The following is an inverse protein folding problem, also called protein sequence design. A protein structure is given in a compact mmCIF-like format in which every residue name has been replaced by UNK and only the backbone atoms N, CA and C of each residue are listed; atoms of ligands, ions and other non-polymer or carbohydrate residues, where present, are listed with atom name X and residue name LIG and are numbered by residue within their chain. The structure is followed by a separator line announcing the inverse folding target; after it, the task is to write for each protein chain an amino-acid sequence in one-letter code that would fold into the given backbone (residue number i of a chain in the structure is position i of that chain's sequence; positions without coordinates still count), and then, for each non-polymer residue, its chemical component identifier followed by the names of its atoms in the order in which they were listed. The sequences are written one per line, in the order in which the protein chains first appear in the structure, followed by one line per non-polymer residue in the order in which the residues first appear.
data_IF_955548980077
#
_entry.id   IF_955548980077
#
_cell.length_a   1.000
_cell.length_b   1.000
_cell.length_c   1.000
_cell.angle_alpha   90.00
_cell.angle_beta   90.00
_cell.angle_gamma   90.00
#
_symmetry.space_group_name_H-M   'P 1'
#
loop_
_entity.id
_entity.type
_entity.pdbx_description
1 polymer ?
#
# COMPACT_ATOMS: atom_id res chain seq x y z
N UNK A 1 8.31 -10.64 4.14
CA UNK A 1 7.20 -9.28 4.85
C UNK A 1 5.95 -9.74 4.37
N UNK A 2 5.13 -9.94 5.34
CA UNK A 2 3.70 -9.73 5.31
C UNK A 2 2.92 -11.51 5.45
N UNK A 3 4.03 -12.73 5.20
CA UNK A 3 3.18 -13.71 5.38
C UNK A 3 3.11 -13.83 6.48
N UNK A 4 2.52 -13.91 7.47
CA UNK A 4 2.52 -14.27 8.92
C UNK A 4 1.30 -13.17 9.81
N UNK A 5 1.27 -12.21 8.52
CA UNK A 5 0.16 -11.15 9.04
C UNK A 5 -1.22 -11.34 8.70
N UNK A 6 -2.49 -10.68 9.27
CA UNK A 6 -3.87 -11.01 8.88
C UNK A 6 -4.27 -9.89 7.64
N UNK A 7 -4.93 -10.82 6.72
CA UNK A 7 -5.76 -10.07 5.51
C UNK A 7 -5.84 -8.48 6.11
N UNK A 8 -5.72 -7.82 5.02
CA UNK A 8 -5.59 -5.86 5.33
C UNK A 8 -4.45 -5.77 6.51
N UNK A 9 -3.70 -6.24 6.17
CA UNK A 9 -2.20 -5.86 6.56
C UNK A 9 -1.30 -5.00 5.76
N UNK A 10 -0.51 -3.82 6.24
CA UNK A 10 -0.25 -2.85 5.18
C UNK A 10 0.86 -2.15 5.75
N UNK A 11 1.74 -2.32 4.81
CA UNK A 11 2.84 -0.93 4.91
C UNK A 11 3.28 -0.39 3.73
N UNK A 12 3.70 1.50 4.09
CA UNK A 12 3.98 2.01 2.88
C UNK A 12 5.65 2.13 3.29
N UNK A 13 6.49 1.48 2.19
CA UNK A 13 7.50 1.76 2.33
C UNK A 13 8.53 2.12 0.92
N UNK A 14 9.74 2.24 1.37
CA UNK A 14 10.92 2.65 -0.43
C UNK A 14 10.73 1.83 -1.76
N UNK A 15 10.62 2.08 -2.42
CA UNK A 15 10.43 1.01 -3.65
C UNK A 15 11.76 0.74 -3.74
N UNK A 16 11.59 -0.69 -3.55
CA UNK A 16 12.91 -1.43 -4.37
C UNK A 16 13.55 -1.41 -5.31
N UNK A 17 12.69 -0.80 -6.85
CA UNK A 17 13.46 -0.48 -8.39
C UNK A 17 13.51 0.34 -8.39
N UNK A 18 12.95 1.82 -7.78
CA UNK A 18 12.75 2.93 -7.51
C UNK A 18 13.31 3.76 -7.28
N UNK A 19 14.48 4.48 -6.91
CA UNK A 19 14.87 5.23 -5.89
C UNK A 19 13.62 6.43 -5.59
N UNK A 20 13.39 7.13 -4.52
CA UNK A 20 12.61 7.72 -4.42
C UNK A 20 11.29 7.74 -4.55
N UNK A 21 10.87 6.92 -5.10
CA UNK A 21 9.34 6.35 -5.08
C UNK A 21 8.72 5.41 -4.21
N UNK A 22 7.63 5.99 -3.73
CA UNK A 22 7.06 4.65 -2.42
C UNK A 22 5.99 3.74 -2.79
N UNK A 23 5.98 2.65 -2.40
CA UNK A 23 4.92 1.40 -2.53
C UNK A 23 4.26 0.81 -1.55
N UNK A 24 2.79 0.61 -1.41
CA UNK A 24 2.22 -0.05 -0.44
C UNK A 24 2.20 -1.46 -0.86
N UNK A 25 2.44 -2.34 -0.10
CA UNK A 25 2.70 -3.76 0.75
C UNK A 25 1.13 -4.29 1.14
N UNK A 26 0.38 -5.19 0.92
CA UNK A 26 -0.73 -5.26 1.55
C UNK A 26 -0.50 -7.23 1.22
N UNK A 27 -0.82 -7.31 2.76
CA UNK A 27 -1.51 -9.01 2.94
C UNK A 27 -3.08 -8.97 2.62
N UNK A 28 -3.42 -9.96 1.09
CA UNK A 28 -4.85 -10.70 0.83
C UNK A 28 -4.75 -11.88 1.83
N UNK A 29 -5.91 -12.50 1.49
CA UNK A 29 -5.96 -13.99 1.64
C UNK A 29 -5.21 -14.69 1.12
N UNK A 30 -4.91 -14.52 -0.16
CA UNK A 30 -3.93 -15.65 -0.94
C UNK A 30 -2.38 -15.37 -1.37
N UNK A 31 -2.56 -13.97 -1.70
CA UNK A 31 -1.54 -13.64 -1.61
C UNK A 31 -0.71 -11.96 -1.06
N UNK A 32 0.37 -11.70 -1.07
CA UNK A 32 0.95 -10.50 -1.06
C UNK A 32 0.98 -9.74 -1.77
N UNK A 33 0.52 -8.62 -2.07
CA UNK A 33 -0.17 -7.70 -3.05
C UNK A 33 1.26 -6.35 -2.75
N UNK A 34 1.67 -6.01 -4.13
CA UNK A 34 2.47 -4.59 -3.97
C UNK A 34 2.37 -3.97 -5.33
N UNK A 35 2.14 -2.24 -4.71
CA UNK A 35 1.55 -1.78 -5.69
C UNK A 35 2.67 -0.08 -5.58
N UNK A 36 2.78 0.52 -6.67
CA UNK A 36 3.65 1.42 -6.29
C UNK A 36 2.68 2.65 -6.10
N UNK A 37 2.90 3.41 -5.24
CA UNK A 37 2.19 5.11 -5.21
C UNK A 37 3.14 6.04 -6.02
N UNK A 38 2.64 6.47 -7.07
CA UNK A 38 3.08 7.70 -8.16
C UNK A 38 2.68 9.37 -7.87
N UNK A 39 3.37 9.89 -7.63
CA UNK A 39 3.51 10.73 -7.55
C UNK A 39 3.01 11.65 -9.39
N UNK A 40 2.10 11.71 -9.51
CA UNK A 40 2.12 12.71 -11.16
C UNK A 40 2.59 13.74 -11.00
N UNK A 41 2.55 14.26 -11.96
CA UNK A 41 3.13 15.76 -12.86
C UNK A 41 2.71 17.02 -12.08
N UNK A 42 1.44 16.54 -11.92
CA UNK A 42 0.57 18.04 -10.80
C UNK A 42 0.75 17.63 -9.34
N UNK A 43 1.66 16.69 -9.14
CA UNK A 43 1.58 16.89 -7.67
C UNK A 43 0.80 15.71 -6.69
N UNK A 44 -0.09 15.63 -7.29
CA UNK A 44 -1.34 14.69 -7.21
C UNK A 44 -0.69 13.44 -6.70
N UNK A 45 -1.08 12.21 -5.72
CA UNK A 45 -0.54 10.75 -5.34
C UNK A 45 -1.77 9.86 -5.67
N UNK A 46 -1.18 8.85 -6.65
CA UNK A 46 -2.05 7.86 -7.02
C UNK A 46 -1.72 6.59 -6.80
N UNK A 47 -2.42 5.18 -5.97
CA UNK A 47 -2.23 3.87 -5.68
C UNK A 47 -2.69 2.92 -6.75
N UNK A 48 -1.22 2.84 -7.62
CA UNK A 48 -1.20 1.95 -8.77
C UNK A 48 -1.85 3.66 -9.85
N UNK A 49 -2.18 3.17 -11.52
CA UNK A 49 -1.97 3.67 -12.63
C UNK A 49 -3.71 4.11 -12.62
N UNK A 50 -4.96 3.51 -11.85
CA UNK A 50 -6.06 3.69 -12.48
C UNK A 50 -6.69 4.44 -11.28
N UNK A 51 -6.25 4.28 -10.04
CA UNK A 51 -6.75 5.24 -8.63
C UNK A 51 -7.33 6.62 -8.67
N UNK A 52 -7.89 6.81 -7.73
CA UNK A 52 -7.96 8.42 -7.29
C UNK A 52 -6.95 8.70 -7.33
N UNK A 53 -6.97 10.34 -6.81
CA UNK A 53 -6.24 11.12 -7.11
C UNK A 53 -6.22 11.81 -5.65
N UNK A 54 -4.98 12.31 -4.87
CA UNK A 54 -4.89 12.56 -3.48
C UNK A 54 -3.64 13.33 -3.25
N UNK A 55 -3.90 14.60 -2.43
CA UNK A 55 -2.98 15.78 -2.54
C UNK A 55 -1.55 15.10 -1.36
N UNK A 56 -2.14 13.91 -0.62
CA UNK A 56 -0.64 13.23 -0.01
C UNK A 56 -0.90 11.67 0.62
N UNK A 57 0.10 11.08 0.72
CA UNK A 57 0.26 9.79 0.95
C UNK A 57 -0.51 9.50 2.31
N UNK A 58 -0.77 9.92 3.42
CA UNK A 58 -1.39 9.55 4.63
C UNK A 58 -3.03 10.00 4.09
N UNK A 59 -3.04 10.97 3.76
CA UNK A 59 -4.60 11.15 3.02
C UNK A 59 -5.50 10.31 1.96
N UNK A 60 -3.99 9.24 0.88
CA UNK A 60 -4.09 8.11 0.52
C UNK A 60 -5.03 6.93 1.19
N UNK A 61 -4.16 7.01 2.53
CA UNK A 61 -4.09 5.92 3.37
C UNK A 61 -5.23 5.66 3.95
N UNK A 62 -5.50 6.91 4.43
CA UNK A 62 -6.95 6.95 5.58
C UNK A 62 -7.89 6.64 4.82
N UNK A 63 -8.25 7.37 3.85
CA UNK A 63 -9.25 6.78 2.36
C UNK A 63 -9.48 5.20 2.40
N UNK A 64 -8.22 4.87 2.17
CA UNK A 64 -8.57 3.30 1.47
C UNK A 64 -8.49 2.10 3.25
N UNK A 65 -8.68 3.34 4.49
CA UNK A 65 -8.94 2.56 5.64
C UNK A 65 -10.51 2.22 5.51
N UNK A 66 -10.99 3.18 4.93
CA UNK A 66 -12.51 2.90 4.61
C UNK A 66 -13.24 2.64 3.78
N UNK A 67 -12.20 2.61 2.33
CA UNK A 67 -12.71 2.52 1.25
C UNK A 67 -11.97 0.82 0.27
N UNK A 68 -12.53 0.41 -0.16
CA UNK A 68 -12.47 -0.89 -0.66
C UNK A 68 -11.24 -0.50 -2.10
N UNK A 69 -10.58 -1.85 -2.06
CA UNK A 69 -8.70 -1.39 -3.09
C UNK A 69 -8.88 -1.10 -4.31
N UNK A 70 -9.00 -0.44 -4.85
CA UNK A 70 -9.09 -0.45 -6.66
C UNK A 70 -7.85 -1.76 -7.37
N UNK A 71 -7.79 -2.54 -6.61
CA UNK A 71 -6.78 -3.27 -6.89
C UNK A 71 -6.67 -5.16 -7.17
N UNK A 72 -6.31 -5.88 -8.43
CA UNK A 72 -6.78 -6.92 -8.60
C UNK A 72 -6.26 -8.03 -7.33
N UNK A 73 -7.34 -8.94 -7.14
CA UNK A 73 -6.68 -9.58 -6.10
C UNK A 73 -7.25 -9.28 -4.45
N UNK A 74 -7.29 -7.87 -4.18
CA UNK A 74 -7.50 -6.98 -2.98
C UNK A 74 -8.85 -6.34 -3.34
N UNK A 75 -9.72 -6.15 -4.14
CA UNK A 75 -10.87 -5.52 -4.76
C UNK A 75 -11.65 -5.72 -3.54
N UNK A 76 -11.89 -6.52 -1.99
CA UNK A 76 -12.93 -6.90 -1.09
C UNK A 76 -12.31 -6.65 -0.04
N UNK A 77 -10.90 -5.95 -0.19
CA UNK A 77 -10.05 -5.35 1.08
C UNK A 77 -9.53 -3.88 1.59
N UNK A 78 -9.86 -3.86 3.11
CA UNK A 78 -9.51 -2.39 3.17
C UNK A 78 -7.86 -2.72 3.55
N UNK A 79 -7.46 -1.36 3.94
CA UNK A 79 -6.50 -0.81 5.07
C UNK A 79 -6.73 -0.68 6.35
N UNK A 80 -6.49 -2.08 7.14
CA UNK A 80 -6.80 -2.40 8.75
C UNK A 80 -5.62 -2.53 9.64
N UNK A 81 -4.59 -3.04 9.29
CA UNK A 81 -3.44 -3.31 10.57
C UNK A 81 -2.45 -2.68 9.79
N UNK A 82 -1.85 -1.53 10.36
CA UNK A 82 -0.56 -0.64 9.75
C UNK A 82 0.26 -1.49 10.68
N UNK A 83 1.35 -1.93 10.02
CA UNK A 83 2.62 -2.49 10.24
C UNK A 83 3.83 -1.43 9.95
N UNK A 84 4.59 -1.42 11.11
CA UNK A 84 6.01 -0.69 11.00
C UNK A 84 6.82 -1.24 10.17
N UNK A 85 7.68 -0.48 9.45
CA UNK A 85 8.72 -0.79 8.47
C UNK A 85 9.45 -1.06 9.40
N UNK A 86 9.93 -0.69 10.37
CA UNK A 86 10.75 -1.49 11.46
C UNK A 86 10.91 -2.66 12.02
N UNK A 87 9.39 -3.63 11.53
CA UNK A 87 9.67 -4.65 12.35
C UNK A 87 9.73 -5.46 11.33
N UNK A 88 9.57 -4.95 9.91
CA UNK A 88 9.57 -6.05 9.06
C UNK A 88 11.29 -6.64 8.38
N UNK A 89 11.82 -6.12 9.48
CA UNK A 89 13.49 -6.62 8.99
C UNK A 89 13.99 -7.34 9.83
N UNK A 90 13.02 -7.76 10.98
CA UNK A 90 13.97 -8.53 11.94
C UNK A 90 13.43 -10.29 12.77
N UNK A 91 13.20 -10.80 11.05
CA UNK A 91 13.00 -11.92 10.84
C UNK A 91 13.84 -12.50 10.08
N UNK A 92 15.30 -11.99 9.76
CA UNK A 92 16.55 -12.97 9.01
C UNK A 92 16.89 -13.40 9.80
#
# INVERSE_FOLDING_TARGET
MLRVCKEGSYLVRDSESEKGQKSLSLKSRSLNIHVKITCKINGMFVLGENSRDFHSIPEMIDYYTQHLLPLKGAEHITLIHPVDSKWADQNL
#
